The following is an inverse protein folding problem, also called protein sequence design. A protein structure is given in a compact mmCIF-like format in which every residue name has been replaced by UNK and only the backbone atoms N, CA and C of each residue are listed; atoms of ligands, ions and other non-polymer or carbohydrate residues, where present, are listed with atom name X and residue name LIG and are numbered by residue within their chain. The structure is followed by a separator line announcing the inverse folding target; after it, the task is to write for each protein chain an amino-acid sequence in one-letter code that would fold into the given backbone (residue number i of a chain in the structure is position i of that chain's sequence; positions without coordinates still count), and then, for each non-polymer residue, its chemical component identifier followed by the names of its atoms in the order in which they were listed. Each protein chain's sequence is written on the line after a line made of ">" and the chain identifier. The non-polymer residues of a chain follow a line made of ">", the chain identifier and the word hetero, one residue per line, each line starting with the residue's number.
data_IF_373877896573
#
_entry.id   IF_373877896573
#
_cell.length_a   1.000
_cell.length_b   1.000
_cell.length_c   1.000
_cell.angle_alpha   90.00
_cell.angle_beta   90.00
_cell.angle_gamma   90.00
#
_symmetry.space_group_name_H-M   'P 1'
#
loop_
_entity.id
_entity.type
_entity.pdbx_description
1 polymer ?
#
# COMPACT_ATOMS: atom_id res chain seq x y z
N UNK A 1 -5.81 -8.24 -0.36
CA UNK A 1 -5.72 -7.58 0.72
C UNK A 1 -5.29 -7.73 2.19
N UNK A 2 -4.05 -7.64 3.22
CA UNK A 2 -3.93 -8.52 3.93
C UNK A 2 -3.70 -7.23 5.47
N UNK A 3 -4.86 -7.40 5.90
CA UNK A 3 -5.16 -5.89 6.81
C UNK A 3 -4.75 -6.46 8.58
N UNK A 4 -3.70 -5.43 8.89
CA UNK A 4 -3.27 -5.92 10.26
C UNK A 4 -2.22 -4.74 10.71
N UNK A 5 -2.04 -4.46 11.90
CA UNK A 5 -0.86 -3.32 12.25
C UNK A 5 0.20 -4.01 11.84
N UNK A 6 1.12 -2.93 11.62
CA UNK A 6 2.84 -3.05 11.59
C UNK A 6 3.26 -4.22 10.24
N UNK A 7 2.36 -4.53 9.46
CA UNK A 7 2.12 -5.42 8.76
C UNK A 7 3.58 -4.91 7.24
N UNK A 8 3.49 -3.68 7.29
CA UNK A 8 4.73 -3.41 6.66
C UNK A 8 6.07 -2.45 7.43
N UNK A 9 6.12 -2.58 8.71
CA UNK A 9 6.83 -2.18 9.43
C UNK A 9 8.49 -2.71 9.18
N UNK A 10 9.16 -2.38 8.49
CA UNK A 10 10.44 -1.93 7.43
C UNK A 10 11.62 -1.40 8.66
N UNK A 11 11.43 -0.87 9.03
CA UNK A 11 11.93 -0.65 10.38
C UNK A 11 12.19 -1.04 11.31
N UNK A 12 11.46 -2.22 11.48
CA UNK A 12 11.60 -3.48 12.32
C UNK A 12 12.80 -4.44 12.30
N UNK A 13 13.86 -4.76 13.37
CA UNK A 13 15.12 -5.36 13.18
C UNK A 13 14.51 -6.91 13.42
N UNK A 14 13.26 -6.69 14.00
CA UNK A 14 12.48 -8.70 14.02
C UNK A 14 11.57 -8.93 12.30
N UNK A 15 11.73 -10.18 12.47
CA UNK A 15 11.71 -10.68 11.25
C UNK A 15 9.99 -10.58 11.10
N UNK A 16 9.41 -10.03 11.77
CA UNK A 16 7.88 -10.01 11.93
C UNK A 16 6.65 -9.21 10.79
N UNK A 17 7.65 -8.36 9.33
CA UNK A 17 7.29 -7.68 8.80
C UNK A 17 6.45 -8.94 7.54
N UNK A 18 5.02 -9.03 7.67
CA UNK A 18 4.73 -9.70 7.67
C UNK A 18 4.33 -9.79 5.65
N UNK A 19 4.48 -8.52 4.75
CA UNK A 19 4.42 -8.80 3.19
C UNK A 19 5.76 -8.77 2.53
N UNK A 20 6.93 -8.66 3.12
CA UNK A 20 8.34 -8.29 2.74
C UNK A 20 8.96 -9.64 2.10
N UNK A 21 9.11 -10.82 3.55
CA UNK A 21 9.45 -11.81 3.30
C UNK A 21 8.47 -13.18 2.94
N UNK A 22 7.36 -13.06 2.92
CA UNK A 22 6.17 -13.67 2.31
C UNK A 22 5.93 -13.71 1.05
N UNK A 23 5.51 -12.61 0.88
CA UNK A 23 4.86 -11.87 -0.34
C UNK A 23 5.80 -11.52 -1.55
N UNK A 24 5.86 -10.08 -1.34
CA UNK A 24 7.15 -9.47 -2.42
C UNK A 24 8.26 -10.23 -3.04
N UNK A 25 8.91 -10.89 -1.70
CA UNK A 25 10.38 -11.19 -1.96
C UNK A 25 10.04 -12.42 -2.15
N UNK A 26 8.92 -12.78 -2.36
CA UNK A 26 8.98 -13.95 -2.70
C UNK A 26 8.62 -14.54 -3.72
N UNK A 27 9.58 -15.81 -4.60
CA UNK A 27 9.61 -15.67 -5.69
C UNK A 27 8.19 -16.94 -6.31
N UNK A 28 7.29 -16.58 -7.31
CA UNK A 28 5.92 -16.83 -7.29
C UNK A 28 4.88 -16.76 -6.29
N UNK A 29 5.01 -15.43 -5.67
CA UNK A 29 3.72 -15.21 -4.90
C UNK A 29 2.66 -14.50 -5.80
N UNK A 30 2.60 -13.74 -6.52
CA UNK A 30 1.90 -13.27 -7.25
C UNK A 30 2.02 -11.99 -6.91
N UNK A 31 2.67 -11.11 -6.26
CA UNK A 31 2.66 -9.88 -6.04
C UNK A 31 3.79 -9.02 -6.11
N UNK A 32 3.16 -7.60 -6.73
CA UNK A 32 4.16 -6.30 -7.70
C UNK A 32 4.41 -5.90 -6.49
N UNK A 33 3.36 -5.07 -5.78
CA UNK A 33 3.70 -3.68 -4.78
C UNK A 33 2.76 -4.25 -3.23
N UNK A 34 3.18 -3.62 -2.43
CA UNK A 34 2.35 -4.20 -0.71
C UNK A 34 1.90 -2.28 -0.46
N UNK A 35 0.63 -2.50 0.60
CA UNK A 35 0.54 -0.98 0.80
C UNK A 35 0.42 -1.67 2.38
N UNK A 36 0.43 -1.39 3.46
CA UNK A 36 0.09 -1.39 4.79
C UNK A 36 0.81 -0.02 5.32
N UNK A 37 0.30 -0.69 7.22
CA UNK A 37 0.86 0.11 8.71
C UNK A 37 2.85 -0.06 8.66
N UNK A 38 3.27 0.78 8.96
CA UNK A 38 4.49 0.56 9.55
C UNK A 38 4.21 0.82 10.91
N UNK A 39 3.05 1.85 11.48
CA UNK A 39 2.93 1.61 13.12
C UNK A 39 1.23 0.95 13.50
N UNK A 40 0.56 1.25 14.37
CA UNK A 40 -0.54 0.78 15.00
C UNK A 40 -1.66 1.60 13.82
N UNK A 41 -2.81 0.68 13.95
CA UNK A 41 -3.80 1.55 13.43
C UNK A 41 -5.21 1.71 14.40
N UNK A 42 -5.73 2.77 14.20
CA UNK A 42 -7.08 2.31 14.44
C UNK A 42 -7.80 1.85 14.53
N UNK A 43 -9.12 0.90 14.94
CA UNK A 43 -9.72 0.13 14.58
C UNK A 43 -10.69 0.70 13.35
N UNK A 44 -10.87 -0.27 11.99
CA UNK A 44 -11.22 0.50 10.55
C UNK A 44 -11.03 1.42 10.19
N UNK A 45 -9.30 1.80 10.07
CA UNK A 45 -8.00 2.54 9.44
C UNK A 45 -8.11 1.61 8.33
N UNK A 46 -7.83 0.54 8.44
CA UNK A 46 -7.95 -0.48 6.73
C UNK A 46 -8.43 -0.46 6.37
N UNK A 47 -9.66 -0.76 6.52
CA UNK A 47 -10.89 -1.24 6.22
C UNK A 47 -11.39 0.34 4.99
N UNK A 48 -11.63 1.42 5.89
CA UNK A 48 -12.16 2.35 5.04
C UNK A 48 -11.28 3.32 3.90
N UNK A 49 -9.26 3.12 4.50
CA UNK A 49 -8.81 3.49 3.55
C UNK A 49 -8.79 2.56 2.34
N UNK A 50 -9.10 1.33 2.51
CA UNK A 50 -9.28 0.08 1.13
C UNK A 50 -10.50 0.63 0.37
N UNK A 51 -11.17 0.85 1.30
CA UNK A 51 -12.73 1.49 0.44
C UNK A 51 -12.37 2.56 -0.44
N UNK A 52 -11.69 3.75 0.24
CA UNK A 52 -11.30 5.06 -0.37
C UNK A 52 -10.59 4.75 -1.63
N UNK A 53 -9.31 3.92 -2.15
CA UNK A 53 -8.67 3.02 -2.85
C UNK A 53 -9.26 2.88 -4.14
N UNK A 54 -10.67 1.96 -3.39
CA UNK A 54 -11.54 1.05 -4.83
C UNK A 54 -12.38 2.22 -5.18
N UNK A 55 -12.87 3.22 -4.43
CA UNK A 55 -13.79 4.27 -4.97
C UNK A 55 -13.17 4.72 -6.09
N UNK A 56 -11.78 5.62 -5.35
CA UNK A 56 -10.97 7.03 -6.51
C UNK A 56 -10.86 6.11 -7.84
N UNK A 57 -10.15 4.53 -7.85
CA UNK A 57 -9.51 3.51 -8.75
C UNK A 57 -11.09 3.83 -9.89
N UNK A 58 -12.09 3.51 -8.94
CA UNK A 58 -13.96 3.24 -10.31
C UNK A 58 -13.90 4.54 -10.70
N UNK A 59 -13.93 5.41 -9.94
CA UNK A 59 -14.21 6.92 -9.84
C UNK A 59 -13.43 7.91 -11.36
N UNK A 60 -12.16 7.62 -11.17
CA UNK A 60 -11.46 8.25 -12.38
C UNK A 60 -11.01 7.63 -13.82
N UNK A 61 -11.32 6.18 -13.65
CA UNK A 61 -11.85 5.64 -15.74
C UNK A 61 -10.09 5.26 -16.18
N UNK A 62 -9.69 4.07 -15.80
CA UNK A 62 -8.20 4.42 -16.68
C UNK A 62 -6.70 4.06 -15.85
N UNK A 63 -5.71 3.88 -16.88
CA UNK A 63 -4.24 3.17 -16.04
C UNK A 63 -3.79 4.63 -15.16
N UNK A 64 -3.77 4.36 -14.42
CA UNK A 64 -3.57 4.77 -12.33
C UNK A 64 -1.73 4.23 -12.19
N UNK A 65 -1.13 5.35 -11.88
CA UNK A 65 0.46 5.07 -11.00
C UNK A 65 -0.37 4.60 -10.00
N UNK A 66 0.51 3.58 -9.48
CA UNK A 66 0.18 3.03 -8.08
C UNK A 66 0.10 4.21 -6.54
N UNK A 67 1.27 4.66 -6.95
CA UNK A 67 1.31 6.05 -6.08
C UNK A 67 0.35 7.47 -6.13
N UNK A 68 -0.55 7.54 -7.06
CA UNK A 68 -1.39 8.58 -7.64
C UNK A 68 -2.27 8.18 -6.70
N UNK A 69 -3.01 6.34 -7.15
CA UNK A 69 -3.99 5.87 -6.05
C UNK A 69 -3.90 6.06 -4.81
N UNK A 70 -2.43 5.64 -4.59
CA UNK A 70 -2.42 5.79 -2.72
C UNK A 70 -2.47 7.30 -2.33
N UNK A 71 -1.90 8.22 -3.21
CA UNK A 71 -2.60 9.00 -2.77
C UNK A 71 -3.56 10.14 -2.86
N UNK A 72 -4.64 9.48 -3.78
CA UNK A 72 -5.71 10.08 -3.59
C UNK A 72 -6.74 9.49 -2.57
N UNK A 73 -6.24 8.19 -1.99
CA UNK A 73 -7.23 7.50 -1.37
C UNK A 73 -6.66 7.58 -0.15
N UNK A 74 -5.64 8.38 0.20
CA UNK A 74 -5.36 9.03 1.85
C UNK A 74 -5.99 10.13 1.64
N UNK A 75 -5.86 10.97 0.73
CA UNK A 75 -6.75 12.72 0.70
C UNK A 75 -8.31 12.16 1.14
N UNK A 76 -8.76 11.34 0.68
CA UNK A 76 -10.32 10.73 0.39
C UNK A 76 -10.69 10.24 1.85
N UNK A 77 -9.88 9.41 2.36
CA UNK A 77 -9.72 9.00 3.73
C UNK A 77 -9.54 10.29 4.71
N UNK A 78 -8.81 10.82 4.72
CA UNK A 78 -8.47 12.42 5.69
C UNK A 78 -9.36 13.38 5.74
N UNK A 79 -10.19 13.42 4.00
CA UNK A 79 -10.85 14.42 4.44
C UNK A 79 -10.27 15.72 5.09
N UNK A 80 -11.20 16.29 5.89
CA UNK A 80 -10.59 17.69 6.79
C UNK A 80 -10.20 16.94 8.36
N UNK A 81 -9.96 16.09 8.89
CA UNK A 81 -9.82 15.27 10.26
C UNK A 81 -8.03 14.89 10.16
N UNK A 82 -7.55 15.92 11.22
CA UNK A 82 -6.05 16.28 10.99
C UNK A 82 -5.74 15.29 11.70
N UNK A 83 -6.66 14.71 12.83
CA UNK A 83 -5.70 13.38 13.72
C UNK A 83 -5.83 12.05 12.39
N UNK A 84 -6.62 11.94 11.26
CA UNK A 84 -6.49 11.10 10.36
C UNK A 84 -5.58 10.93 9.38
N UNK A 85 -4.97 12.45 9.03
CA UNK A 85 -4.04 12.81 8.47
C UNK A 85 -2.89 12.81 9.00
N UNK A 86 -2.65 12.58 10.37
CA UNK A 86 -1.67 12.24 11.03
C UNK A 86 -0.93 10.63 10.90
N UNK A 87 -2.36 9.53 11.57
CA UNK A 87 -2.07 8.39 11.30
C UNK A 87 -2.17 7.57 9.77
N UNK A 88 -1.70 8.62 9.34
CA UNK A 88 -2.16 8.28 8.10
C UNK A 88 -0.59 8.37 7.27
N UNK A 89 0.53 9.07 7.76
CA UNK A 89 1.68 8.64 7.85
C UNK A 89 2.08 7.49 7.81
N UNK A 90 1.81 6.66 8.92
CA UNK A 90 1.75 5.75 9.14
C UNK A 90 1.99 4.54 8.31
N UNK A 91 0.97 4.43 6.83
CA UNK A 91 1.00 3.57 5.93
C UNK A 91 1.82 4.17 4.64
N UNK A 92 2.79 2.66 4.32
CA UNK A 92 3.66 2.89 3.63
C UNK A 92 3.60 1.98 2.28
N UNK A 93 4.14 2.25 1.30
CA UNK A 93 4.17 1.67 -0.28
C UNK A 93 5.61 1.10 -0.21
N UNK A 94 5.24 -0.09 -0.66
CA UNK A 94 6.20 -1.24 -1.28
C UNK A 94 6.42 -1.43 -2.58
N UNK A 95 7.16 -1.07 -3.34
CA UNK A 95 7.23 -1.22 -4.91
C UNK A 95 7.66 -0.10 -5.75
N UNK A 96 7.18 -0.12 -7.04
CA UNK A 96 7.17 1.33 -7.99
C UNK A 96 5.80 1.96 -7.73
N UNK A 97 5.86 3.15 -7.30
CA UNK A 97 4.61 3.96 -7.11
C UNK A 97 4.77 4.29 -8.67
N UNK A 98 5.04 4.38 -9.53
CA UNK A 98 5.05 4.55 -11.22
C UNK A 98 4.07 3.14 -11.94
N UNK A 99 4.07 2.23 -11.21
CA UNK A 99 3.72 0.70 -11.47
C UNK A 99 1.60 1.36 -11.87
N UNK A 100 1.67 0.98 -13.03
CA UNK A 100 0.20 1.04 -13.75
C UNK A 100 -0.44 0.28 -13.53
N UNK A 101 -1.59 1.08 -12.97
CA UNK A 101 -2.99 -0.33 -12.30
C UNK A 101 -3.75 -1.38 -13.99
N UNK A 102 -3.46 -2.16 -13.77
CA UNK A 102 -4.59 -2.39 -15.04
C UNK A 102 -3.59 -2.80 -16.50
N UNK A 103 -2.48 -2.15 -16.34
CA UNK A 103 -1.37 -2.77 -17.64
C UNK A 103 -0.33 -3.50 -17.22
N UNK A 104 -0.71 -4.76 -18.24
CA UNK A 104 0.88 -5.95 -17.93
C UNK A 104 2.15 -4.72 -17.11
N UNK A 105 2.83 -5.34 -16.59
CA UNK A 105 3.85 -4.85 -15.75
C UNK A 105 5.18 -4.79 -16.86
N UNK A 106 5.63 -3.74 -17.34
CA UNK A 106 6.89 -3.57 -18.12
C UNK A 106 7.82 -3.80 -17.53
N UNK A 107 8.32 -4.55 -16.87
CA UNK A 107 9.81 -4.88 -15.97
C UNK A 107 9.76 -3.72 -14.87
N UNK A 108 10.75 -4.05 -13.25
CA UNK A 108 11.90 -4.40 -13.67
C UNK A 108 12.50 -5.98 -12.31
N UNK A 109 12.61 -6.56 -12.88
CA UNK A 109 13.14 -7.77 -11.55
C UNK A 109 14.26 -7.07 -11.69
N UNK A 110 14.62 -6.59 -10.16
CA UNK A 110 15.75 -6.13 -9.38
C UNK A 110 16.08 -7.88 -8.50
N UNK A 111 17.14 -8.29 -9.43
CA UNK A 111 17.49 -9.55 -9.17
C UNK A 111 18.99 -8.76 -8.24
N UNK A 112 19.05 -8.30 -6.99
CA UNK A 112 20.17 -8.42 -6.42
C UNK A 112 20.53 -10.03 -5.81
N UNK A 113 21.49 -10.20 -6.35
CA UNK A 113 22.62 -11.45 -5.95
C UNK A 113 23.06 -11.17 -4.66
#
# INVERSE_FOLDING_TARGET
>A
MVMGCRVNRWQSPTVSAAFLQYGLFKEGSGFVAALGPTGNMAANDGDELALALYSSLRLHGGSWRLGDMLLAGLREYAGDKPAVAARLQDFSLIGDPALRIGEPARGTVLAVW
#
